data_IF_839688517373
#
_entry.id   IF_839688517373
#
_cell.length_a   1.000
_cell.length_b   1.000
_cell.length_c   1.000
_cell.angle_alpha   90.00
_cell.angle_beta   90.00
_cell.angle_gamma   90.00
#
_symmetry.space_group_name_H-M   'P 1'
#
loop_
_entity.id
_entity.type
_entity.pdbx_description
1 polymer ?
#
# COMPACT_ATOMS: atom_id res chain seq x y z
N UNK A 1 20.07 -7.81 15.35
CA UNK A 1 20.51 -8.89 14.04
C UNK A 1 20.56 -8.37 12.47
N UNK A 2 20.90 -7.79 11.89
CA UNK A 2 20.26 -7.29 10.66
C UNK A 2 19.88 -8.56 9.79
N UNK A 3 19.06 -8.14 9.12
CA UNK A 3 18.07 -9.35 8.41
C UNK A 3 18.58 -9.71 7.53
N UNK A 4 19.98 -10.23 6.99
CA UNK A 4 20.20 -10.63 5.85
C UNK A 4 19.64 -11.26 4.44
N UNK A 5 19.52 -11.07 3.53
CA UNK A 5 18.38 -11.34 2.88
C UNK A 5 18.87 -12.95 1.93
N UNK A 6 18.76 -13.54 1.67
CA UNK A 6 19.17 -15.06 1.57
C UNK A 6 19.02 -15.28 -0.28
N UNK A 7 18.28 -14.16 -0.58
CA UNK A 7 17.50 -14.46 -1.84
C UNK A 7 19.06 -14.14 -2.96
N UNK A 8 20.27 -13.36 -2.28
CA UNK A 8 21.38 -12.88 -3.03
C UNK A 8 22.00 -14.15 -3.98
N UNK A 9 21.72 -15.13 -3.05
CA UNK A 9 22.63 -16.73 -3.68
C UNK A 9 21.88 -17.79 -4.53
N UNK A 10 20.70 -17.74 -4.71
CA UNK A 10 19.92 -18.99 -5.65
C UNK A 10 19.57 -18.47 -6.49
N UNK A 11 19.80 -18.14 -7.80
CA UNK A 11 19.17 -18.32 -9.35
C UNK A 11 18.14 -19.70 -9.48
N UNK A 12 17.12 -19.33 -9.22
CA UNK A 12 15.77 -20.17 -10.12
C UNK A 12 15.06 -20.80 -9.00
N UNK A 13 15.11 -20.91 -7.87
CA UNK A 13 13.80 -21.50 -6.74
C UNK A 13 13.25 -20.59 -5.63
N UNK A 14 12.90 -19.16 -5.90
CA UNK A 14 12.13 -18.42 -5.11
C UNK A 14 12.32 -16.95 -4.88
N UNK A 15 12.12 -16.40 -6.45
CA UNK A 15 12.27 -15.51 -6.95
C UNK A 15 11.26 -14.19 -6.60
N UNK A 16 10.14 -14.84 -5.87
CA UNK A 16 9.44 -13.53 -4.98
C UNK A 16 8.99 -14.30 -3.88
N UNK A 17 9.90 -14.81 -3.02
CA UNK A 17 9.83 -14.58 -1.64
C UNK A 17 10.43 -13.70 -0.90
N UNK A 18 9.65 -13.57 0.21
CA UNK A 18 9.05 -12.20 1.29
C UNK A 18 10.74 -12.20 1.80
N UNK A 19 10.94 -10.76 1.76
CA UNK A 19 12.58 -10.08 2.16
C UNK A 19 12.41 -9.02 2.90
N UNK A 20 12.41 -8.69 3.92
CA UNK A 20 12.28 -7.03 4.67
C UNK A 20 13.29 -6.42 4.29
N UNK A 21 12.89 -4.82 4.12
CA UNK A 21 13.60 -3.62 3.66
C UNK A 21 15.05 -4.23 4.46
N UNK A 22 16.24 -3.95 3.96
CA UNK A 22 17.92 -3.77 4.49
C UNK A 22 17.40 -2.37 4.97
N UNK A 23 18.58 -1.82 5.87
CA UNK A 23 19.38 -0.36 5.95
C UNK A 23 19.36 0.29 5.38
N UNK A 24 20.14 0.13 3.97
CA UNK A 24 20.08 0.65 2.57
C UNK A 24 19.36 0.71 1.75
N UNK A 25 18.02 -0.11 1.91
CA UNK A 25 17.13 0.10 1.23
C UNK A 25 16.22 1.55 0.91
N UNK A 26 15.05 1.38 0.15
CA UNK A 26 14.62 2.46 -0.20
C UNK A 26 13.41 2.41 0.08
N UNK A 27 12.33 2.88 0.68
CA UNK A 27 10.53 2.58 1.09
C UNK A 27 9.81 3.67 0.72
N UNK A 28 8.84 3.62 0.60
CA UNK A 28 7.64 4.75 0.40
C UNK A 28 6.88 4.79 1.84
N UNK A 29 5.60 5.27 1.54
CA UNK A 29 4.85 5.24 2.54
C UNK A 29 3.70 4.35 2.05
N UNK A 30 3.70 3.91 0.51
CA UNK A 30 2.51 3.00 0.05
C UNK A 30 3.29 1.55 0.66
N UNK A 31 2.21 0.54 1.10
CA UNK A 31 2.24 -0.49 1.55
C UNK A 31 2.94 -1.77 -0.14
N UNK A 32 1.57 -1.54 -1.13
CA UNK A 32 1.75 -2.00 -2.54
C UNK A 32 2.88 -1.98 -3.30
N UNK A 33 3.62 -0.65 -3.19
CA UNK A 33 5.07 -0.52 -3.39
C UNK A 33 5.69 -1.32 -2.58
N UNK A 34 5.72 -1.12 -1.38
CA UNK A 34 7.38 -1.68 -0.78
C UNK A 34 7.19 -2.85 -0.92
N UNK A 35 5.84 -3.60 -0.83
CA UNK A 35 5.68 -5.00 -0.82
C UNK A 35 6.07 -5.87 -2.16
N UNK A 36 5.73 -5.30 -2.72
CA UNK A 36 6.56 -5.85 -4.15
C UNK A 36 8.00 -5.48 -4.27
N UNK A 37 8.92 -4.72 -3.73
CA UNK A 37 9.99 -4.86 -3.35
C UNK A 37 10.23 -5.88 -2.37
N UNK A 38 9.82 -5.87 -1.38
CA UNK A 38 9.90 -7.10 -0.55
C UNK A 38 9.84 -8.49 -0.97
N UNK A 39 8.97 -8.52 -2.04
CA UNK A 39 9.03 -9.65 -2.99
C UNK A 39 9.78 -9.98 -4.66
N UNK A 40 10.60 -8.75 -4.45
CA UNK A 40 11.11 -8.66 -5.81
C UNK A 40 10.35 -8.68 -6.60
N UNK A 41 9.22 -8.41 -7.14
CA UNK A 41 8.65 -7.99 -8.32
C UNK A 41 8.76 -6.73 -8.66
N UNK A 42 9.64 -5.15 -8.08
CA UNK A 42 10.00 -4.79 -8.43
C UNK A 42 11.81 -4.58 -7.81
N UNK A 43 12.70 -3.68 -8.06
CA UNK A 43 13.83 -3.72 -7.45
C UNK A 43 13.63 -3.60 -5.92
N UNK A 44 14.70 -4.94 -5.06
CA UNK A 44 14.31 -5.12 -3.80
C UNK A 44 14.93 -3.58 -3.03
N UNK A 45 16.09 -3.56 -3.47
CA UNK A 45 16.72 -1.47 -2.85
C UNK A 45 15.40 -0.65 -3.00
N UNK A 46 14.15 -0.87 -3.70
CA UNK A 46 13.29 0.10 -4.01
C UNK A 46 14.19 1.02 -4.79
N UNK A 47 14.90 1.17 -6.08
CA UNK A 47 15.99 2.34 -6.49
C UNK A 47 15.74 2.17 -8.08
N UNK A 48 16.01 3.13 -8.79
CA UNK A 48 16.13 2.84 -10.70
C UNK A 48 14.85 2.52 -11.36
N UNK A 49 13.23 2.53 -10.50
CA UNK A 49 12.20 1.91 -11.30
C UNK A 49 11.74 2.85 -12.03
N UNK A 50 12.15 2.22 -13.25
CA UNK A 50 11.46 2.32 -14.91
C UNK A 50 9.58 2.42 -14.53
N UNK A 51 9.11 2.83 -15.44
CA UNK A 51 7.28 2.72 -15.88
C UNK A 51 7.01 1.64 -16.17
N UNK A 52 8.17 0.42 -17.14
CA UNK A 52 7.98 -0.60 -16.89
C UNK A 52 7.78 -1.63 -15.90
N UNK A 53 8.85 -1.29 -14.66
CA UNK A 53 9.00 -2.22 -13.66
C UNK A 53 7.49 -2.19 -12.88
N UNK A 54 7.66 -0.78 -12.20
CA UNK A 54 6.44 -0.92 -12.28
C UNK A 54 4.63 -1.22 -12.27
N UNK A 55 5.15 -1.00 -13.62
CA UNK A 55 3.66 -1.35 -14.64
C UNK A 55 3.60 -2.91 -15.12
N UNK A 56 4.53 -4.00 -14.78
CA UNK A 56 4.94 -4.91 -14.70
C UNK A 56 4.96 -5.79 -13.34
N UNK A 57 5.55 -5.11 -12.54
CA UNK A 57 5.32 -5.74 -11.06
C UNK A 57 3.75 -5.61 -10.53
N UNK A 58 2.59 -4.56 -10.63
CA UNK A 58 1.76 -4.25 -10.64
C UNK A 58 0.71 -5.49 -11.37
N UNK A 59 0.63 -5.65 -12.11
CA UNK A 59 0.41 -6.60 -13.21
C UNK A 59 1.00 -8.61 -12.58
N UNK A 60 2.27 -8.63 -11.89
CA UNK A 60 2.52 -9.48 -12.05
C UNK A 60 2.22 -10.17 -10.12
N UNK A 61 2.73 -9.23 -9.40
CA UNK A 61 2.64 -9.36 -8.33
C UNK A 61 0.64 -9.63 -8.03
N UNK A 62 -0.11 -8.38 -8.16
CA UNK A 62 -1.40 -8.13 -7.89
C UNK A 62 -2.52 -8.23 -8.60
N UNK A 63 -2.01 -9.03 -10.22
CA UNK A 63 -3.03 -9.35 -11.06
C UNK A 63 -3.85 -8.05 -11.64
N UNK A 64 -3.45 -6.81 -11.55
CA UNK A 64 -3.67 -5.76 -12.00
C UNK A 64 -4.19 -5.87 -13.59
N UNK A 65 -4.78 -5.15 -14.34
CA UNK A 65 -5.03 -5.42 -15.84
C UNK A 65 -3.96 -4.57 -16.45
N UNK A 66 -3.77 -4.76 -17.53
CA UNK A 66 -3.32 -3.33 -18.22
C UNK A 66 -3.38 -2.07 -18.42
N UNK A 67 -4.54 -1.85 -18.43
CA UNK A 67 -5.24 -0.43 -18.57
C UNK A 67 -5.05 -0.04 -17.14
N UNK A 68 -5.54 -0.66 -15.39
CA UNK A 68 -5.69 -0.22 -14.54
C UNK A 68 -4.29 -0.29 -14.18
N UNK A 69 -3.18 -0.81 -14.13
CA UNK A 69 -1.56 -1.04 -14.30
C UNK A 69 -1.18 0.37 -14.79
N UNK A 70 -1.47 0.71 -16.29
CA UNK A 70 -1.23 1.94 -17.26
C UNK A 70 -1.73 3.16 -16.11
N UNK A 71 -2.49 3.18 -16.25
CA UNK A 71 -3.65 4.58 -15.40
C UNK A 71 -2.69 4.85 -14.38
N UNK A 72 -2.18 3.48 -12.91
CA UNK A 72 -2.01 3.84 -11.50
C UNK A 72 -0.42 4.25 -12.39
N UNK A 73 0.13 3.37 -12.71
CA UNK A 73 1.84 3.97 -13.18
C UNK A 73 1.65 5.30 -13.76
N UNK A 74 0.95 5.47 -14.79
CA UNK A 74 1.17 7.02 -14.98
C UNK A 74 0.80 8.22 -14.54
N UNK A 75 -0.20 7.98 -13.74
CA UNK A 75 -0.63 8.77 -12.31
C UNK A 75 0.03 8.96 -11.16
N UNK A 76 0.76 7.82 -11.27
CA UNK A 76 2.04 8.09 -10.14
C UNK A 76 3.08 9.08 -10.64
N UNK A 77 3.56 8.54 -11.52
CA UNK A 77 4.96 9.76 -12.07
C UNK A 77 4.29 11.25 -12.40
N UNK A 78 3.06 11.65 -12.83
CA UNK A 78 2.33 12.65 -12.84
C UNK A 78 2.50 14.02 -11.56
N UNK A 79 1.83 12.73 -11.06
CA UNK A 79 1.16 13.43 -9.59
C UNK A 79 2.47 13.89 -8.63
N UNK A 80 3.81 13.32 -8.88
CA UNK A 80 4.64 13.49 -8.63
C UNK A 80 5.67 14.52 -9.27
N UNK A 81 4.88 15.02 -10.15
CA UNK A 81 5.65 15.75 -11.18
C UNK A 81 6.59 15.18 -12.36
N UNK A 82 6.64 14.19 -12.54
CA UNK A 82 7.52 13.20 -13.29
C UNK A 82 7.14 12.64 -14.60
N UNK A 83 7.94 12.67 -15.30
CA UNK A 83 7.34 12.04 -17.36
C UNK A 83 7.37 10.63 -16.85
N UNK A 84 6.73 9.76 -17.26
CA UNK A 84 6.43 8.45 -17.36
C UNK A 84 7.86 7.81 -18.58
N UNK A 85 7.93 8.94 -19.28
CA UNK A 85 9.00 8.35 -20.42
C UNK A 85 10.51 8.04 -19.88
N UNK A 86 10.46 7.11 -20.04
CA UNK A 86 12.91 7.24 -20.56
C UNK A 86 13.29 7.83 -21.52
N UNK A 87 13.77 8.82 -21.25
CA UNK A 87 14.55 9.50 -22.40
C UNK A 87 16.21 8.79 -22.78
N UNK A 88 16.25 8.67 -23.98
CA UNK A 88 17.52 8.49 -23.56
C UNK A 88 18.86 9.36 -23.07
N UNK A 89 20.10 8.54 -22.94
CA UNK A 89 20.82 9.70 -22.56
C UNK A 89 21.66 10.54 -23.62
N UNK A 90 21.36 10.13 -24.42
CA UNK A 90 22.05 11.09 -25.85
C UNK A 90 21.18 12.44 -26.20
N UNK A 91 20.18 12.49 -25.74
CA UNK A 91 19.13 13.63 -25.92
C UNK A 91 19.59 14.91 -25.07
N UNK A 92 19.96 16.25 -25.46
CA UNK A 92 20.53 17.30 -25.02
C UNK A 92 19.65 17.91 -24.41
N UNK A 93 20.04 17.84 -22.97
CA UNK A 93 19.92 18.64 -22.15
C UNK A 93 19.94 18.53 -20.37
N UNK A 94 18.94 17.06 -20.55
CA UNK A 94 18.78 16.79 -19.08
C UNK A 94 18.56 15.37 -18.32
N UNK A 95 19.58 14.60 -19.19
CA UNK A 95 19.08 12.98 -18.87
C UNK A 95 18.36 12.66 -17.42
N UNK A 96 19.21 13.62 -16.50
CA UNK A 96 18.33 13.25 -15.14
C UNK A 96 17.78 14.43 -14.99
N UNK A 97 17.12 14.52 -13.82
CA UNK A 97 15.94 14.96 -12.99
C UNK A 97 16.41 15.39 -11.66
N UNK A 98 16.68 16.60 -10.93
CA UNK A 98 16.55 16.75 -9.62
C UNK A 98 15.30 16.88 -8.87
N UNK A 99 15.44 15.44 -7.53
CA UNK A 99 14.62 15.76 -6.82
C UNK A 99 13.96 16.38 -5.87
N UNK A 100 12.99 16.10 -5.26
CA UNK A 100 12.76 17.84 -4.43
C UNK A 100 13.93 17.44 -2.89
N UNK A 101 14.63 16.31 -2.65
CA UNK A 101 15.60 15.98 -1.47
C UNK A 101 16.63 16.20 -2.14
N UNK A 102 16.91 17.24 -3.37
CA UNK A 102 18.02 17.29 -3.91
C UNK A 102 19.05 16.23 -4.59
N UNK A 103 18.41 14.85 -4.94
CA UNK A 103 19.20 14.02 -5.16
C UNK A 103 18.73 14.00 -6.78
N UNK A 104 19.49 13.40 -7.54
CA UNK A 104 19.56 13.09 -9.15
C UNK A 104 18.99 12.28 -9.13
N UNK A 105 18.15 11.47 -10.25
CA UNK A 105 17.63 10.81 -10.95
C UNK A 105 17.35 10.64 -12.74
N UNK A 106 17.90 9.47 -13.37
CA UNK A 106 17.80 9.78 -15.00
C UNK A 106 15.39 9.86 -15.22
N UNK A 107 15.73 11.01 -15.99
CA UNK A 107 14.77 11.07 -16.60
C UNK A 107 13.95 10.09 -16.93
N UNK A 108 12.56 9.45 -16.20
CA UNK A 108 11.54 8.19 -16.61
C UNK A 108 11.98 7.04 -15.34
N UNK A 109 12.53 7.51 -14.70
CA UNK A 109 13.31 6.64 -13.59
C UNK A 109 12.81 7.35 -12.16
N UNK A 110 12.23 6.23 -11.31
CA UNK A 110 12.16 7.08 -10.02
C UNK A 110 12.51 6.00 -8.96
N UNK A 111 12.49 6.72 -7.71
CA UNK A 111 12.99 5.69 -6.56
C UNK A 111 11.86 5.63 -5.26
N UNK A 112 11.37 4.57 -4.63
CA UNK A 112 10.46 4.29 -3.92
C UNK A 112 10.42 5.58 -3.14
N UNK A 113 11.31 6.06 -2.63
CA UNK A 113 11.00 7.48 -1.66
C UNK A 113 10.59 8.89 -2.42
N UNK A 114 10.95 8.91 -3.48
CA UNK A 114 10.15 9.70 -3.89
C UNK A 114 8.27 9.54 -4.31
N UNK A 115 8.21 8.52 -3.98
CA UNK A 115 6.50 8.03 -4.05
C UNK A 115 6.11 8.78 -2.71
N UNK A 116 6.35 8.85 -2.03
CA UNK A 116 6.13 9.28 -0.81
C UNK A 116 6.56 11.28 -0.50
N UNK A 117 6.41 12.09 -1.53
CA UNK A 117 6.69 13.24 -1.97
C UNK A 117 4.88 14.03 -1.58
N UNK A 118 4.93 14.63 -0.05
CA UNK A 118 3.53 14.90 0.35
C UNK A 118 2.78 16.02 -1.07
N UNK A 119 1.72 15.61 -1.22
CA UNK A 119 1.03 16.44 -2.02
C UNK A 119 1.16 16.05 -3.59
N UNK A 120 1.59 14.53 -3.77
CA UNK A 120 1.89 14.21 -4.71
C UNK A 120 0.69 13.00 -4.95
N UNK A 121 1.41 11.60 -4.83
CA UNK A 121 0.34 10.29 -4.59
C UNK A 121 0.48 10.25 -3.21
N UNK A 122 1.25 10.62 -1.91
CA UNK A 122 1.62 10.74 -0.97
C UNK A 122 0.17 12.34 -0.21
N UNK A 123 -0.79 11.67 0.61
CA UNK A 123 -1.49 12.48 1.54
C UNK A 123 -1.56 12.43 2.83
N UNK A 124 -2.37 12.66 3.45
CA UNK A 124 -3.01 13.11 4.94
C UNK A 124 -4.25 11.90 5.13
N UNK A 125 -4.42 11.43 6.51
CA UNK A 125 -5.47 10.74 6.47
C UNK A 125 -4.89 9.33 6.30
N UNK A 126 -3.60 8.89 6.22
CA UNK A 126 -3.02 7.35 5.99
C UNK A 126 -3.98 6.26 7.03
N UNK A 127 -3.87 5.56 6.84
CA UNK A 127 -4.28 4.42 7.67
C UNK A 127 -3.55 4.44 8.33
N UNK A 128 -2.48 4.02 8.29
CA UNK A 128 -0.98 3.32 9.24
C UNK A 128 0.24 4.34 9.16
N UNK A 129 0.70 5.24 8.85
CA UNK A 129 0.95 6.27 8.30
C UNK A 129 0.98 7.66 9.15
N UNK A 130 1.86 8.39 9.76
CA UNK A 130 1.46 9.65 10.14
C UNK A 130 1.69 10.92 8.98
N UNK A 131 0.85 11.97 9.02
CA UNK A 131 0.86 12.92 8.13
C UNK A 131 1.96 13.48 7.81
N UNK A 132 2.58 14.22 6.66
CA UNK A 132 3.69 15.02 6.68
C UNK A 132 3.50 16.39 7.56
N UNK A 133 4.51 16.32 8.76
CA UNK A 133 4.68 17.18 9.44
C UNK A 133 4.87 18.79 8.67
N UNK A 134 4.61 19.94 9.17
CA UNK A 134 4.82 21.24 8.76
C UNK A 134 6.01 21.63 7.98
N UNK A 135 6.36 21.75 6.90
CA UNK A 135 7.54 22.42 6.67
C UNK A 135 8.03 21.35 5.65
N UNK A 136 7.83 19.92 6.13
CA UNK A 136 8.99 18.74 5.67
C UNK A 136 8.45 18.11 4.42
N UNK A 137 8.63 17.45 3.11
CA UNK A 137 8.47 17.18 2.28
C UNK A 137 7.71 15.52 1.83
N UNK A 138 8.48 15.26 2.92
CA UNK A 138 7.82 13.82 3.22
C UNK A 138 7.29 13.12 4.74
N UNK A 139 6.30 11.91 4.40
CA UNK A 139 5.86 11.77 6.24
C UNK A 139 7.02 10.79 6.71
N UNK A 140 6.79 10.40 8.02
CA UNK A 140 7.57 9.57 8.57
C UNK A 140 7.07 8.28 7.62
N UNK A 141 8.53 7.67 7.57
CA UNK A 141 7.73 5.96 6.98
C UNK A 141 7.25 4.78 7.85
N UNK A 142 7.74 5.10 9.34
CA UNK A 142 7.42 3.84 10.07
C UNK A 142 5.94 3.89 10.32
N UNK A 143 5.77 2.45 10.20
CA UNK A 143 3.99 2.34 10.30
C UNK A 143 3.83 2.12 12.09
N UNK A 144 2.57 3.10 12.10
CA UNK A 144 1.82 2.94 13.94
C UNK A 144 1.35 1.66 13.56
N UNK A 145 2.04 0.85 14.39
CA UNK A 145 1.62 0.23 15.15
C UNK A 145 0.52 -0.18 15.91
N UNK A 146 -0.02 0.46 17.19
CA UNK A 146 -1.10 0.54 17.28
C UNK A 146 -2.73 1.03 16.38
N UNK A 147 -2.18 1.60 15.83
CA UNK A 147 -3.09 2.61 14.04
C UNK A 147 -3.43 1.39 13.18
N UNK A 148 -2.52 -0.02 13.24
CA UNK A 148 -2.78 -0.61 12.29
C UNK A 148 -3.89 -1.41 13.50
N UNK A 149 -3.26 -2.08 14.61
CA UNK A 149 -4.63 -2.07 15.83
C UNK A 149 -5.88 -2.11 15.42
N UNK A 150 -6.18 -0.50 15.16
CA UNK A 150 -7.57 0.03 15.55
C UNK A 150 -8.13 0.05 14.17
N UNK A 151 -7.72 -0.59 13.05
CA UNK A 151 -8.28 -1.15 11.77
C UNK A 151 -9.22 -1.86 12.35
N UNK A 152 -9.31 -2.91 13.41
CA UNK A 152 -9.58 -4.08 14.27
C UNK A 152 -10.98 -3.91 14.04
N UNK A 153 -11.09 -2.33 15.18
CA UNK A 153 -12.01 -1.76 15.78
C UNK A 153 -12.89 -0.96 14.80
N UNK A 154 -12.74 -1.40 13.52
CA UNK A 154 -13.73 -0.44 12.78
C UNK A 154 -14.91 -1.60 11.86
N UNK A 155 -14.02 -2.85 11.85
CA UNK A 155 -14.95 -4.35 11.44
C UNK A 155 -16.30 -4.42 11.93
N UNK A 156 -17.17 -4.95 11.13
CA UNK A 156 -18.43 -5.49 11.48
C UNK A 156 -18.53 -6.71 10.81
N UNK A 157 -19.65 -7.03 11.66
CA UNK A 157 -19.96 -7.59 13.12
C UNK A 157 -18.18 -7.22 13.97
N UNK A 158 -18.42 -7.06 14.74
CA UNK A 158 -17.89 -6.35 15.99
C UNK A 158 -16.84 -7.64 16.06
N UNK A 159 -15.04 -7.82 16.03
CA UNK A 159 -14.47 -8.98 15.99
C UNK A 159 -14.26 -9.55 17.62
N UNK A 160 -14.62 -10.82 17.78
CA UNK A 160 -14.35 -11.17 19.06
C UNK A 160 -12.96 -10.99 19.41
N UNK A 161 -13.43 -10.65 20.51
CA UNK A 161 -12.09 -10.43 21.90
C UNK A 161 -11.35 -8.86 21.22
N UNK A 162 -11.67 -8.22 20.52
CA UNK A 162 -11.16 -6.94 20.53
C UNK A 162 -11.92 -6.17 21.40
N UNK A 163 -11.22 -5.34 22.41
CA UNK A 163 -11.45 -4.10 23.21
C UNK A 163 -10.53 -2.96 22.93
N UNK A 164 -11.03 -1.40 22.66
CA UNK A 164 -10.42 -0.82 22.69
C UNK A 164 -9.82 -0.15 23.71
N UNK A 165 -10.47 -0.25 24.93
CA UNK A 165 -10.00 0.11 26.35
C UNK A 165 -8.87 -0.67 26.50
N UNK A 166 -8.90 -1.66 26.19
CA UNK A 166 -7.66 -2.98 26.92
C UNK A 166 -6.33 -2.22 25.61
N UNK A 167 -7.02 -2.48 24.52
CA UNK A 167 -5.36 -2.10 23.67
C UNK A 167 -4.71 -0.72 23.70
N UNK A 168 -5.56 0.25 24.15
CA UNK A 168 -5.17 1.76 24.76
C UNK A 168 -3.79 1.52 26.03
N UNK A 169 -4.67 0.67 26.94
CA UNK A 169 -3.59 0.37 28.14
C UNK A 169 -2.62 -0.55 27.68
N UNK A 170 -2.41 -1.15 26.60
CA UNK A 170 -0.92 -2.17 26.54
C UNK A 170 -0.83 -2.31 24.92
N UNK A 171 -0.33 -1.50 24.63
CA UNK A 171 -0.35 -1.63 23.21
C UNK A 171 0.41 -2.12 22.11
N UNK A 172 1.46 -3.39 22.76
CA UNK A 172 1.94 -4.18 21.86
C UNK A 172 1.91 -5.72 21.77
N UNK A 173 2.02 -5.86 20.78
CA UNK A 173 1.64 -6.19 20.18
C UNK A 173 0.22 -6.84 19.52
N UNK A 174 -0.95 -6.18 20.11
CA UNK A 174 -1.96 -6.36 19.69
C UNK A 174 -2.48 -6.63 18.66
N UNK A 175 -2.39 -6.17 17.40
CA UNK A 175 -2.74 -6.74 15.96
C UNK A 175 -2.26 -8.19 15.31
N UNK A 176 -1.46 -8.92 16.02
CA UNK A 176 -1.13 -10.26 15.55
C UNK A 176 -1.85 -11.02 16.43
N UNK A 177 -2.30 -10.78 17.46
CA UNK A 177 -3.52 -11.45 18.45
C UNK A 177 -4.85 -11.51 17.10
N UNK A 178 -5.12 -10.51 16.28
CA UNK A 178 -5.95 -10.96 15.22
C UNK A 178 -5.39 -11.23 14.30
N UNK A 179 -4.20 -11.45 14.15
CA UNK A 179 -3.48 -12.08 12.43
C UNK A 179 -3.06 -13.87 12.26
N UNK A 180 -3.78 -14.22 12.85
CA UNK A 180 -4.13 -15.35 13.01
C UNK A 180 -4.80 -16.53 12.17
N UNK A 181 -4.81 -17.89 11.57
CA UNK A 181 -5.81 -18.83 11.30
C UNK A 181 -6.91 -18.45 12.25
N UNK A 182 -7.30 -18.45 13.36
CA UNK A 182 -8.37 -17.71 14.38
C UNK A 182 -9.34 -16.92 13.76
N UNK A 183 -9.05 -15.82 12.47
CA UNK A 183 -9.66 -14.45 12.60
C UNK A 183 -9.73 -14.49 10.64
N UNK A 184 -9.48 -15.87 9.99
CA UNK A 184 -9.33 -15.93 8.67
C UNK A 184 -10.22 -16.01 7.82
N UNK A 185 -11.54 -16.19 8.76
CA UNK A 185 -13.25 -15.82 8.49
C UNK A 185 -13.88 -14.93 8.79
N UNK A 186 -12.97 -13.80 9.40
CA UNK A 186 -13.10 -12.76 9.59
C UNK A 186 -12.72 -11.87 9.00
N UNK A 187 -13.86 -11.49 7.46
CA UNK A 187 -14.11 -10.50 6.37
C UNK A 187 -13.59 -8.95 6.52
N UNK A 188 -13.13 -8.20 5.98
CA UNK A 188 -13.18 -6.78 5.74
C UNK A 188 -13.75 -6.22 4.96
N UNK A 189 -14.65 -6.02 4.64
CA UNK A 189 -15.42 -5.25 3.15
C UNK A 189 -14.94 -3.46 2.87
N UNK A 190 -15.35 -3.34 1.66
CA UNK A 190 -15.77 -1.73 1.58
C UNK A 190 -16.32 -0.84 2.53
N UNK A 191 -17.23 -1.61 3.10
CA UNK A 191 -17.96 -0.64 3.97
C UNK A 191 -17.07 -0.47 5.82
N UNK A 192 -16.55 -1.58 5.71
CA UNK A 192 -15.42 -1.59 6.66
C UNK A 192 -14.32 -0.21 6.59
N UNK A 193 -13.68 -0.56 5.36
CA UNK A 193 -13.11 0.82 4.82
C UNK A 193 -13.43 1.97 4.89
N UNK A 194 -14.64 1.97 4.42
CA UNK A 194 -15.44 3.16 4.26
C UNK A 194 -15.49 3.81 6.07
N UNK A 195 -15.82 3.00 7.21
CA UNK A 195 -15.61 3.57 8.63
C UNK A 195 -14.36 4.07 9.36
N UNK A 196 -13.28 3.04 8.85
CA UNK A 196 -11.80 3.28 8.67
C UNK A 196 -11.16 4.50 7.62
N UNK A 197 -11.18 5.01 6.57
CA UNK A 197 -11.65 6.47 6.22
C UNK A 197 -11.99 7.37 7.11
N UNK A 198 -13.56 7.33 7.58
CA UNK A 198 -14.32 8.27 8.11
C UNK A 198 -13.40 8.63 9.42
N UNK A 199 -13.13 7.57 10.01
CA UNK A 199 -12.51 7.54 11.45
C UNK A 199 -10.69 8.51 11.23
N UNK A 200 -10.22 8.73 10.08
CA UNK A 200 -8.85 8.97 9.89
C UNK A 200 -9.44 10.25 9.28
N UNK A 201 -9.74 10.83 8.30
CA UNK A 201 -10.38 11.72 8.33
C UNK A 201 -11.23 13.14 9.16
N UNK A 202 -11.84 12.31 10.53
CA UNK A 202 -12.05 13.03 11.44
C UNK A 202 -10.83 13.09 12.39
N UNK A 203 -9.86 12.56 12.86
CA UNK A 203 -8.64 12.61 13.51
C UNK A 203 -7.61 13.55 12.82
N UNK A 204 -7.87 14.47 11.67
CA UNK A 204 -7.00 14.83 10.81
C UNK A 204 -7.74 16.56 11.30
N UNK A 205 -9.22 16.68 11.85
CA UNK A 205 -9.68 18.20 11.98
C UNK A 205 -9.15 19.05 12.91
N UNK A 206 -9.26 20.18 12.32
CA UNK A 206 -9.55 21.01 11.29
C UNK A 206 -9.52 20.97 9.65
N UNK A 207 -8.11 20.19 9.66
CA UNK A 207 -7.79 20.04 8.12
C UNK A 207 -8.83 18.58 7.24
N UNK A 208 -8.57 19.00 5.95
CA UNK A 208 -9.39 17.90 5.05
C UNK A 208 -9.00 17.80 3.76
N UNK A 209 -8.85 16.51 3.66
CA UNK A 209 -8.37 16.03 2.24
C UNK A 209 -8.75 16.79 1.29
N UNK A 210 -8.60 17.45 0.52
CA UNK A 210 -9.30 17.68 -0.96
C UNK A 210 -9.96 16.37 -1.85
N UNK A 211 -10.82 16.99 -2.62
CA UNK A 211 -11.37 15.74 -3.68
C UNK A 211 -10.09 14.54 -4.41
N UNK A 212 -9.41 15.25 -4.57
CA UNK A 212 -8.10 14.45 -5.12
C UNK A 212 -7.66 13.19 -4.31
N UNK A 213 -7.24 13.49 -3.61
CA UNK A 213 -6.72 12.96 -2.66
C UNK A 213 -7.45 11.96 -2.06
N UNK A 214 -8.79 12.46 -1.50
CA UNK A 214 -9.91 11.95 -1.13
C UNK A 214 -10.27 10.18 -1.91
N UNK A 215 -10.06 10.74 -3.44
CA UNK A 215 -10.20 9.73 -4.11
C UNK A 215 -8.98 8.62 -4.64
N UNK A 216 -7.69 9.38 -4.45
CA UNK A 216 -6.76 8.09 -4.12
C UNK A 216 -7.06 7.48 -3.11
N UNK A 217 -6.85 8.28 -1.90
CA UNK A 217 -7.17 7.08 -0.28
C UNK A 217 -8.20 5.97 -0.27
N UNK A 218 -9.41 6.39 -1.20
CA UNK A 218 -10.05 5.51 -1.38
C UNK A 218 -9.55 3.63 -2.52
N UNK A 219 -9.07 4.52 -3.32
CA UNK A 219 -8.50 3.99 -4.78
C UNK A 219 -7.36 2.85 -3.82
N UNK A 220 -6.49 3.30 -3.45
CA UNK A 220 -5.81 2.69 -2.94
C UNK A 220 -6.28 1.18 -1.68
N UNK A 221 -6.77 1.40 -1.20
CA UNK A 221 -7.90 0.06 -0.60
C UNK A 221 -8.98 -0.52 -1.80
N UNK A 222 -9.55 0.20 -2.23
CA UNK A 222 -10.42 -0.69 -3.46
C UNK A 222 -9.63 -1.37 -4.01
N UNK A 223 -8.31 -1.29 -4.67
CA UNK A 223 -7.37 -1.71 -4.82
C UNK A 223 -7.06 -3.37 -4.21
N UNK A 224 -6.71 -3.07 -2.83
CA UNK A 224 -6.32 -3.98 -1.93
C UNK A 224 -7.29 -4.82 -1.63
N UNK A 225 -8.26 -4.37 -1.36
CA UNK A 225 -9.83 -5.43 -1.49
C UNK A 225 -9.99 -6.11 -2.61
N UNK A 226 -9.56 -5.87 -3.85
CA UNK A 226 -9.77 -6.02 -5.21
C UNK A 226 -8.55 -7.60 -5.26
N UNK A 227 -7.60 -7.86 -4.85
CA UNK A 227 -6.46 -8.69 -4.29
C UNK A 227 -7.01 -10.01 -3.90
N UNK A 228 -7.74 -9.88 -3.17
CA UNK A 228 -7.97 -11.22 -1.99
C UNK A 228 -9.80 -11.10 -1.81
N UNK A 229 -10.09 -10.77 -2.75
CA UNK A 229 -11.81 -10.53 -2.60
C UNK A 229 -12.59 -11.86 -2.20
N UNK A 230 -12.98 -12.30 -1.27
CA UNK A 230 -13.81 -13.47 -1.14
C UNK A 230 -15.29 -13.25 -0.47
N UNK A 231 -16.35 -14.51 -0.40
CA UNK A 231 -17.46 -14.12 0.01
C UNK A 231 -17.69 -15.22 1.18
N UNK A 232 -18.14 -15.13 2.02
CA UNK A 232 -18.37 -16.21 3.29
C UNK A 232 -19.59 -15.64 3.51
N UNK A 233 -20.20 -16.36 4.15
CA UNK A 233 -21.67 -15.90 5.40
C UNK A 233 -22.21 -14.60 5.07
N UNK A 234 -22.42 -14.47 3.58
CA UNK A 234 -23.19 -13.48 2.76
C UNK A 234 -22.37 -12.06 3.20
N UNK A 235 -20.94 -11.73 4.15
CA UNK A 235 -20.23 -10.70 3.37
C UNK A 235 -19.28 -10.69 2.86
N UNK A 236 -18.85 -9.84 1.76
CA UNK A 236 -17.89 -10.31 0.90
C UNK A 236 -16.35 -9.08 1.34
N UNK A 237 -15.48 -9.60 1.36
CA UNK A 237 -14.28 -8.78 1.86
C UNK A 237 -12.77 -9.88 1.63
N UNK A 238 -11.73 -9.06 2.41
CA UNK A 238 -10.22 -9.84 2.38
C UNK A 238 -10.50 -10.78 3.72
N UNK A 239 -10.27 -11.47 3.95
CA UNK A 239 -9.30 -11.86 5.24
C UNK A 239 -8.87 -11.18 6.36
N UNK A 240 -8.98 -10.68 7.40
CA UNK A 240 -8.69 -9.67 8.04
C UNK A 240 -7.02 -9.68 8.56
N UNK A 241 -6.64 -11.27 9.09
CA UNK A 241 -5.19 -11.40 8.83
C UNK A 241 -4.05 -11.20 7.77
N UNK A 242 -4.87 -11.07 6.62
CA UNK A 242 -4.11 -10.83 5.47
C UNK A 242 -3.90 -8.92 5.72
N UNK A 243 -5.27 -8.35 5.44
CA UNK A 243 -5.46 -7.03 5.66
C UNK A 243 -4.16 -6.23 6.24
N UNK A 244 -4.21 -6.61 8.15
CA UNK A 244 -3.13 -6.25 8.96
C UNK A 244 -1.73 -6.94 8.65
N UNK A 245 -1.38 -8.27 8.11
CA UNK A 245 -0.21 -8.34 7.55
C UNK A 245 0.51 -7.65 6.83
N UNK A 246 -0.56 -7.57 5.31
CA UNK A 246 0.28 -6.64 4.19
C UNK A 246 -0.09 -5.13 4.71
N UNK A 247 -0.32 -4.38 5.34
CA UNK A 247 0.12 -2.82 5.90
C UNK A 247 1.16 -2.88 7.10
N UNK A 248 0.85 -3.92 7.97
CA UNK A 248 2.24 -3.88 9.36
C UNK A 248 3.25 -4.60 8.91
N UNK A 249 3.23 -4.94 7.75
CA UNK A 249 4.77 -5.77 7.51
C UNK A 249 5.05 -5.49 6.13
N UNK A 250 4.33 -5.54 5.12
CA UNK A 250 4.61 -5.09 3.75
C UNK A 250 4.84 -6.48 2.86
N UNK A 251 4.10 -7.18 3.12
CA UNK A 251 4.12 -8.58 2.86
C UNK A 251 3.04 -9.51 2.25
N UNK A 252 2.60 -10.00 1.44
CA UNK A 252 1.95 -11.13 1.11
C UNK A 252 1.64 -12.33 1.89
N UNK A 253 0.12 -12.53 1.95
CA UNK A 253 -0.17 -13.30 3.09
C UNK A 253 0.24 -14.91 2.27
N UNK A 254 0.53 -16.24 3.24
CA UNK A 254 1.10 -17.06 2.92
C UNK A 254 -0.05 -17.73 3.04
N UNK A 255 -0.31 -19.09 1.80
CA UNK A 255 -1.06 -20.02 1.43
C UNK A 255 -0.75 -21.47 1.26
N UNK A 256 -1.42 -22.29 1.77
CA UNK A 256 -0.57 -23.77 1.47
C UNK A 256 -0.10 -24.14 0.28
N UNK A 257 -0.11 -23.36 -0.43
CA UNK A 257 0.95 -23.47 -1.96
C UNK A 257 2.35 -22.61 -1.75
N UNK A 258 2.30 -21.78 -0.52
CA UNK A 258 3.51 -20.77 -0.60
C UNK A 258 3.03 -19.25 -0.49
N UNK A 259 3.90 -19.05 -0.34
CA UNK A 259 3.49 -17.07 -1.05
C UNK A 259 2.19 -17.05 -1.84
N UNK A 260 0.74 -16.06 -1.72
CA UNK A 260 0.35 -15.92 -2.09
C UNK A 260 0.29 -15.24 -3.58
N UNK A 261 -0.48 -15.79 -4.82
CA UNK A 261 -0.23 -15.20 -6.21
C UNK A 261 -1.82 -14.76 -6.36
N UNK A 262 -2.13 -13.68 -7.86
CA UNK A 262 -2.92 -13.29 -7.85
C UNK A 262 -3.44 -15.05 -9.20
N UNK A 263 -5.12 -14.81 -8.77
CA UNK A 263 -5.68 -16.27 -9.40
C UNK A 263 -6.99 -15.14 -10.23
N UNK A 264 -6.68 -14.07 -10.37
CA UNK A 264 -7.70 -13.62 -11.09
C UNK A 264 -7.47 -11.74 -11.57
N UNK A 265 -7.99 -11.32 -12.52
CA UNK A 265 -7.12 -9.92 -12.79
C UNK A 265 -8.52 -8.80 -11.82
N UNK A 266 -7.82 -7.66 -11.88
CA UNK A 266 -8.69 -6.71 -11.12
C UNK A 266 -8.82 -5.44 -12.39
N UNK A 267 -10.29 -5.11 -12.58
CA UNK A 267 -9.85 -4.05 -13.70
C UNK A 267 -10.14 -2.62 -12.80
N UNK A 268 -10.18 -1.29 -13.86
CA UNK A 268 -10.27 0.06 -13.49
C UNK A 268 -12.25 0.07 -13.15
N UNK A 269 -12.71 -0.82 -13.58
CA UNK A 269 -14.30 -0.59 -13.12
C UNK A 269 -14.75 -1.36 -11.64
N UNK A 270 -13.93 -2.13 -11.54
CA UNK A 270 -13.79 -3.08 -10.49
C UNK A 270 -13.66 -2.08 -9.45
N UNK A 271 -12.43 -1.66 -9.31
CA UNK A 271 -11.72 -0.46 -8.25
C UNK A 271 -12.86 0.60 -7.82
N UNK A 272 -13.40 1.18 -9.66
CA UNK A 272 -14.23 2.22 -9.10
C UNK A 272 -15.97 1.82 -8.61
N UNK A 273 -16.11 0.51 -8.80
CA UNK A 273 -17.31 0.23 -7.64
C UNK A 273 -16.74 0.00 -6.61
N UNK A 274 -15.52 -0.63 -5.99
CA UNK A 274 -15.28 -0.77 -4.72
C UNK A 274 -15.16 0.38 -3.94
N UNK A 275 -14.29 1.65 -4.96
CA UNK A 275 -14.42 3.08 -4.20
C UNK A 275 -15.71 3.79 -3.75
N UNK A 276 -16.43 3.37 -4.66
CA UNK A 276 -17.87 3.58 -4.53
C UNK A 276 -18.24 3.40 -3.32
N UNK A 277 -18.51 2.14 -3.37
CA UNK A 277 -18.72 1.66 -1.82
C UNK A 277 -17.87 2.09 -0.46
N UNK A 278 -16.81 2.21 -0.82
CA UNK A 278 -16.36 3.04 0.80
C UNK A 278 -16.35 4.05 0.65
N UNK A 279 -16.87 4.83 -0.35
CA UNK A 279 -17.19 6.30 -0.09
C UNK A 279 -18.82 6.70 0.36
N UNK A 280 -19.35 5.24 0.28
CA UNK A 280 -20.71 5.45 0.93
C UNK A 280 -20.99 5.73 1.99
N UNK A 281 -20.26 4.54 2.48
CA UNK A 281 -20.05 4.49 3.91
C UNK A 281 -19.28 5.46 4.83
N UNK A 282 -17.89 6.09 4.29
CA UNK A 282 -17.32 6.93 4.39
C UNK A 282 -18.20 8.50 4.57
N UNK A 283 -18.82 8.74 3.88
CA UNK A 283 -19.65 10.04 4.00
C UNK A 283 -21.18 10.07 4.61
N UNK A 284 -21.66 9.20 4.58
CA UNK A 284 -22.95 8.49 4.34
C UNK A 284 -24.06 8.84 3.64
N UNK A 285 -23.57 8.40 2.51
CA UNK A 285 -24.57 8.76 1.56
C UNK A 285 -24.96 7.68 0.69
#
# INVERSE_FOLDING_TARGET
MAKTCPFLQSKGQNDHAFCPAQESDVRSVCPALNTMANHGYISRDGRELSFSDIYSGLMACYGLTAALAFVLTTGGFLLIKRSPIRLPSWFPFFGTVTNPDGTQTPAGILDLHLVGLHGGVEHDASLVHHDTEPGKRYPPLKIDQPWVTDLVGDVQPAVKGYDRTTVMKNPDPSWRTFATDEYKSTLVSAADVGYMRRRREREILPKKLDGVHAEIARGEMAIVLGMWDDTSNGKSGIPLPWLLTFLAEEKLPQTEKGTWRPSHKQGLLDVVKRSKAIRTVQYGQ
#
